data_IF_870035465666
#
_entry.id   IF_870035465666
#
_cell.length_a   1.000
_cell.length_b   1.000
_cell.length_c   1.000
_cell.angle_alpha   90.00
_cell.angle_beta   90.00
_cell.angle_gamma   90.00
#
_symmetry.space_group_name_H-M   'P 1'
#
loop_
_entity.id
_entity.type
_entity.pdbx_description
1 polymer ?
#
# COMPACT_ATOMS: atom_id res chain seq x y z
N UNK A 1 41.75 -6.08 -7.08
CA UNK A 1 41.64 -4.87 -6.17
C UNK A 1 40.41 -4.63 -5.81
N UNK A 2 40.77 -4.76 -3.76
CA UNK A 2 39.34 -4.22 -3.67
C UNK A 2 39.49 -2.92 -3.25
N UNK A 3 37.88 -2.34 -4.00
CA UNK A 3 37.91 -0.89 -3.90
C UNK A 3 37.23 -0.63 -2.25
N UNK A 4 38.68 0.81 -1.96
CA UNK A 4 38.04 0.93 -0.60
C UNK A 4 36.90 1.96 -0.46
N UNK A 5 36.46 1.12 0.71
CA UNK A 5 34.54 1.41 1.22
C UNK A 5 35.21 2.86 1.69
N UNK A 6 34.13 3.41 1.28
CA UNK A 6 33.48 4.69 1.90
C UNK A 6 33.51 5.29 3.16
N UNK A 7 34.72 5.40 3.85
CA UNK A 7 34.56 5.62 5.69
C UNK A 7 33.28 6.08 5.64
N UNK A 8 32.43 5.85 6.63
CA UNK A 8 31.30 6.29 7.50
C UNK A 8 31.60 7.58 8.56
N UNK A 9 32.52 8.11 7.65
CA UNK A 9 32.92 9.54 8.55
C UNK A 9 32.04 10.45 7.99
N UNK A 10 31.62 11.15 9.08
CA UNK A 10 31.11 12.66 8.79
C UNK A 10 31.85 13.76 8.16
N UNK A 11 31.53 14.47 6.99
CA UNK A 11 32.43 15.46 6.09
C UNK A 11 32.73 16.53 7.43
N UNK A 12 31.63 16.64 8.24
CA UNK A 12 32.61 18.10 9.01
C UNK A 12 33.20 18.13 10.08
N UNK A 13 32.95 16.70 10.43
CA UNK A 13 33.74 16.55 11.99
C UNK A 13 34.38 15.23 12.35
N UNK A 14 34.53 14.37 11.02
CA UNK A 14 35.43 13.18 11.01
C UNK A 14 35.33 11.93 11.87
N UNK A 15 34.20 12.38 12.26
CA UNK A 15 33.65 11.01 13.61
C UNK A 15 32.95 10.15 12.73
N UNK A 16 33.65 8.87 12.82
CA UNK A 16 33.18 7.72 12.42
C UNK A 16 31.62 7.59 12.82
N UNK A 17 30.65 7.46 11.66
CA UNK A 17 29.46 7.16 11.86
C UNK A 17 28.80 5.97 12.60
N UNK A 18 28.54 5.19 13.56
CA UNK A 18 28.41 4.27 13.81
C UNK A 18 27.42 3.57 12.74
N UNK A 19 26.39 3.83 11.84
CA UNK A 19 26.02 3.38 10.67
C UNK A 19 26.79 3.15 9.70
N UNK A 20 27.01 1.52 9.27
CA UNK A 20 27.16 0.83 8.37
C UNK A 20 26.01 0.64 7.46
N UNK A 21 25.65 1.32 7.08
CA UNK A 21 24.27 1.44 6.33
C UNK A 21 25.06 1.18 4.65
N UNK A 22 24.62 0.02 3.80
CA UNK A 22 24.67 -0.39 2.74
C UNK A 22 23.56 0.79 2.24
N UNK A 23 24.29 1.03 0.33
CA UNK A 23 23.64 2.18 -0.21
C UNK A 23 22.48 1.21 -1.12
N UNK A 24 21.06 1.69 -0.18
CA UNK A 24 19.72 1.01 -0.86
C UNK A 24 19.78 0.68 -1.99
N UNK A 25 20.54 0.91 -3.39
CA UNK A 25 20.52 0.75 -4.71
C UNK A 25 21.11 -0.19 -4.69
N UNK A 26 23.14 0.05 -4.41
CA UNK A 26 23.67 -0.48 -4.82
C UNK A 26 23.50 -2.05 -4.74
N UNK A 27 22.86 -2.53 -2.91
CA UNK A 27 22.58 -3.34 -2.28
C UNK A 27 24.34 -3.82 -1.21
N UNK A 28 25.28 -2.79 -1.49
CA UNK A 28 26.62 -3.01 -1.17
C UNK A 28 27.07 -1.97 -0.19
N UNK A 29 28.03 -2.56 0.20
CA UNK A 29 28.56 -1.21 1.63
C UNK A 29 28.66 -0.26 0.32
N UNK A 30 28.69 1.38 1.08
CA UNK A 30 28.51 2.63 -0.34
C UNK A 30 30.21 3.13 -0.50
N UNK A 31 30.66 2.76 -1.71
CA UNK A 31 31.58 3.39 -1.83
C UNK A 31 31.69 4.62 -2.92
N UNK A 32 32.89 5.49 -3.30
CA UNK A 32 33.21 6.45 -3.67
C UNK A 32 32.37 6.74 -4.83
N UNK A 33 32.38 5.56 -5.51
CA UNK A 33 31.26 5.84 -7.04
C UNK A 33 29.46 6.19 -6.07
N UNK A 34 29.12 5.18 -5.38
CA UNK A 34 28.03 5.84 -4.92
C UNK A 34 27.91 7.15 -4.55
N UNK A 35 28.80 7.84 -3.94
CA UNK A 35 28.85 9.26 -3.96
C UNK A 35 28.71 9.90 -5.31
N UNK A 36 29.68 9.38 -5.96
CA UNK A 36 29.36 10.21 -7.54
C UNK A 36 28.30 9.73 -8.59
N UNK A 37 27.38 8.79 -8.13
CA UNK A 37 26.14 8.40 -8.90
C UNK A 37 25.50 9.00 -8.15
N UNK A 38 25.67 9.87 -6.93
CA UNK A 38 24.09 10.46 -6.24
C UNK A 38 23.27 9.52 -5.40
N UNK A 39 23.91 8.12 -4.97
CA UNK A 39 23.22 7.04 -4.14
C UNK A 39 22.93 7.88 -3.04
N UNK A 40 24.42 8.45 -2.05
CA UNK A 40 24.62 8.99 -1.00
C UNK A 40 24.85 9.63 -1.28
N UNK A 41 24.83 11.26 -0.26
CA UNK A 41 25.05 12.38 0.05
C UNK A 41 25.75 12.52 1.11
N UNK A 42 26.22 13.97 1.20
CA UNK A 42 26.36 14.28 3.22
C UNK A 42 25.62 15.45 2.83
N UNK A 43 24.75 15.36 3.89
CA UNK A 43 24.19 16.54 4.33
C UNK A 43 24.71 18.13 4.61
N UNK A 44 24.63 18.92 3.97
CA UNK A 44 24.63 20.35 3.94
C UNK A 44 23.83 21.27 4.65
N UNK A 45 22.85 20.90 5.19
CA UNK A 45 22.17 21.46 6.30
C UNK A 45 22.92 22.19 7.36
N UNK A 46 22.74 23.75 7.99
CA UNK A 46 23.74 23.82 9.19
C UNK A 46 23.21 22.89 10.40
N UNK A 47 24.19 22.88 11.21
CA UNK A 47 24.21 21.95 12.47
C UNK A 47 23.47 22.82 13.89
N UNK A 48 22.08 22.10 13.95
CA UNK A 48 21.20 23.14 15.10
C UNK A 48 22.32 23.24 16.10
N UNK A 49 21.94 24.92 16.69
CA UNK A 49 22.92 25.51 18.18
C UNK A 49 24.33 25.18 17.89
N UNK A 50 25.30 25.18 16.78
CA UNK A 50 26.22 24.90 16.22
C UNK A 50 26.95 25.33 15.20
N UNK A 51 27.81 26.08 15.43
CA UNK A 51 28.94 26.39 14.21
C UNK A 51 29.08 25.63 13.25
N UNK A 52 28.59 25.29 11.87
CA UNK A 52 28.68 24.22 11.10
C UNK A 52 28.07 23.51 10.84
N UNK A 53 28.25 22.86 9.21
CA UNK A 53 27.42 21.58 8.74
C UNK A 53 27.13 20.21 9.55
N UNK A 54 26.36 19.89 9.14
CA UNK A 54 25.50 18.87 9.63
C UNK A 54 26.75 17.46 9.13
N UNK A 55 27.16 17.46 7.79
CA UNK A 55 28.05 16.67 7.19
C UNK A 55 27.71 15.12 7.62
N UNK A 56 26.67 14.39 7.77
CA UNK A 56 26.37 13.30 8.33
C UNK A 56 26.02 12.65 6.72
N UNK A 57 26.25 11.19 6.33
CA UNK A 57 25.95 10.72 5.10
C UNK A 57 24.47 10.37 5.42
N UNK A 58 23.95 10.18 3.83
CA UNK A 58 22.53 9.33 4.10
C UNK A 58 22.26 9.06 2.93
N UNK A 59 21.56 8.36 2.37
CA UNK A 59 21.00 7.76 1.26
C UNK A 59 19.86 8.76 0.23
N UNK A 60 20.38 9.14 -0.63
CA UNK A 60 19.12 10.09 -1.36
C UNK A 60 18.45 9.54 -1.67
N UNK A 61 17.75 8.42 -1.62
CA UNK A 61 16.56 7.58 -1.91
C UNK A 61 15.80 7.80 -0.89
N UNK A 62 16.47 7.67 -0.04
CA UNK A 62 15.21 8.18 1.66
C UNK A 62 14.80 8.85 1.49
N UNK A 63 13.24 8.63 2.13
CA UNK A 63 12.29 9.78 2.20
C UNK A 63 12.33 10.84 2.94
N UNK A 64 13.31 10.32 4.29
CA UNK A 64 13.62 10.76 5.29
C UNK A 64 15.01 11.53 5.40
N UNK A 65 15.79 12.13 4.06
CA UNK A 65 16.67 12.94 4.15
C UNK A 65 17.93 12.62 5.52
N UNK A 66 18.68 13.31 6.30
CA UNK A 66 19.65 13.34 6.73
C UNK A 66 18.92 12.98 8.27
N UNK A 67 18.14 12.42 8.72
CA UNK A 67 17.39 12.03 9.75
C UNK A 67 16.88 13.30 11.06
N UNK A 68 18.26 13.54 11.48
CA UNK A 68 18.11 14.85 12.32
C UNK A 68 17.61 16.48 11.05
N UNK A 69 17.78 16.01 9.38
CA UNK A 69 17.52 16.99 8.58
C UNK A 69 16.82 16.53 7.44
N UNK A 70 15.07 16.41 7.75
CA UNK A 70 14.20 16.04 6.76
C UNK A 70 13.75 16.77 5.61
N UNK A 71 13.95 16.38 4.93
CA UNK A 71 13.19 17.25 3.38
C UNK A 71 12.06 17.83 3.56
N UNK A 72 11.20 17.93 4.36
CA UNK A 72 10.11 18.33 4.39
C UNK A 72 10.37 20.03 4.66
N UNK A 73 11.16 19.99 5.65
CA UNK A 73 12.00 21.35 6.02
C UNK A 73 12.61 22.05 5.36
N UNK A 74 12.80 21.78 3.98
CA UNK A 74 13.53 22.57 2.85
C UNK A 74 15.15 21.98 2.51
N UNK A 75 15.56 21.33 3.55
CA UNK A 75 17.06 20.78 3.67
C UNK A 75 17.66 19.66 2.70
N UNK A 76 18.82 19.76 2.09
CA UNK A 76 18.93 18.80 0.96
C UNK A 76 18.26 18.60 -0.55
N UNK A 77 17.07 19.60 -0.29
CA UNK A 77 16.59 19.31 -1.83
C UNK A 77 17.32 19.45 -3.13
N UNK A 78 18.17 20.04 -2.84
CA UNK A 78 18.87 20.31 -4.02
C UNK A 78 19.72 19.25 -4.82
N UNK A 79 20.28 18.48 -3.66
CA UNK A 79 21.46 16.98 -3.81
C UNK A 79 19.96 16.27 -4.39
N UNK A 80 18.73 16.22 -4.23
CA UNK A 80 17.47 15.18 -4.79
C UNK A 80 17.27 15.79 -6.32
N UNK A 81 17.21 17.11 -6.55
CA UNK A 81 17.20 17.75 -7.71
C UNK A 81 18.47 17.30 -8.64
N UNK A 82 19.26 17.33 -8.29
CA UNK A 82 20.55 17.34 -8.78
C UNK A 82 20.44 15.52 -9.18
N UNK A 83 20.58 15.02 -8.70
CA UNK A 83 20.18 13.89 -8.62
C UNK A 83 19.53 13.17 -9.81
N UNK A 84 17.80 13.68 -9.70
CA UNK A 84 17.09 13.64 -10.51
C UNK A 84 17.35 14.26 -12.26
N UNK A 85 18.37 15.16 -12.22
CA UNK A 85 18.73 15.84 -13.13
C UNK A 85 19.91 15.00 -13.98
N UNK A 86 20.33 14.27 -13.24
CA UNK A 86 21.41 13.31 -13.79
C UNK A 86 20.82 11.63 -14.28
N UNK A 87 19.25 11.40 -13.31
CA UNK A 87 18.86 10.55 -13.82
C UNK A 87 17.37 10.71 -13.54
N UNK A 88 17.03 10.27 -15.34
CA UNK A 88 15.37 10.95 -15.38
C UNK A 88 14.67 9.67 -14.51
N UNK A 89 15.26 8.56 -14.60
CA UNK A 89 14.46 7.55 -14.43
C UNK A 89 14.34 7.00 -12.90
N UNK A 90 15.05 8.45 -11.82
CA UNK A 90 14.86 8.28 -10.87
C UNK A 90 13.62 8.78 -9.88
N UNK A 91 12.64 7.63 -9.76
CA UNK A 91 10.99 7.75 -9.18
C UNK A 91 11.82 7.00 -7.39
N UNK A 92 11.46 8.03 -6.60
CA UNK A 92 10.89 7.51 -5.26
C UNK A 92 9.72 6.58 -5.47
N UNK A 93 10.39 5.43 -3.98
CA UNK A 93 9.27 4.15 -4.42
C UNK A 93 7.52 4.91 -3.75
N UNK A 94 7.65 5.57 -3.40
CA UNK A 94 6.13 6.31 -3.03
C UNK A 94 5.85 6.79 -4.65
N UNK A 95 6.61 7.25 -5.57
CA UNK A 95 6.00 8.03 -6.82
C UNK A 95 6.03 6.35 -8.05
N UNK A 96 7.14 5.38 -7.24
CA UNK A 96 6.59 4.27 -8.19
C UNK A 96 5.57 3.64 -7.64
N UNK A 97 4.55 3.34 -6.48
CA UNK A 97 3.81 3.15 -6.05
C UNK A 97 2.56 4.13 -6.66
N UNK A 98 2.76 5.13 -6.43
CA UNK A 98 1.37 5.74 -7.42
C UNK A 98 1.52 5.73 -8.94
N UNK A 99 2.49 5.52 -9.77
CA UNK A 99 2.43 5.09 -11.27
C UNK A 99 1.75 3.33 -11.43
N UNK A 100 2.32 2.52 -10.18
CA UNK A 100 1.42 1.47 -10.49
C UNK A 100 0.28 1.49 -10.43
N UNK A 101 -0.63 2.50 -9.18
CA UNK A 101 -2.34 2.34 -8.78
C UNK A 101 -2.67 2.86 -9.93
N UNK A 102 -2.12 4.07 -10.76
CA UNK A 102 -2.54 4.60 -11.94
C UNK A 102 -2.65 3.46 -13.04
N UNK A 103 -1.50 3.19 -13.54
CA UNK A 103 -1.24 1.50 -14.43
C UNK A 103 -2.84 0.56 -13.74
N UNK A 104 -3.03 0.70 -13.04
CA UNK A 104 -3.79 -0.74 -12.63
C UNK A 104 -5.25 -0.17 -12.08
N UNK A 105 -5.45 1.35 -11.96
CA UNK A 105 -6.87 1.62 -12.51
C UNK A 105 -7.35 2.06 -13.86
N UNK A 106 -5.95 2.37 -14.72
CA UNK A 106 -6.16 2.29 -16.30
C UNK A 106 -6.65 0.97 -16.78
N UNK A 107 -5.46 -0.05 -16.58
CA UNK A 107 -6.12 -1.77 -16.85
C UNK A 107 -7.31 -2.19 -16.34
N UNK A 108 -7.98 -2.22 -15.24
CA UNK A 108 -9.24 -1.88 -14.84
C UNK A 108 -10.55 -1.21 -15.53
N UNK A 109 -9.72 0.04 -16.04
CA UNK A 109 -11.15 0.98 -17.02
C UNK A 109 -10.81 0.00 -18.56
N UNK A 110 -9.62 0.12 -18.87
CA UNK A 110 -10.15 -0.91 -20.16
C UNK A 110 -10.33 -2.35 -20.19
N UNK A 111 -10.45 -2.66 -18.96
CA UNK A 111 -11.34 -4.00 -18.92
C UNK A 111 -12.56 -4.44 -18.64
N UNK A 112 -13.00 -2.97 -18.17
CA UNK A 112 -14.55 -2.53 -17.40
C UNK A 112 -14.76 -2.36 -19.26
N UNK A 113 -14.27 -1.56 -20.22
CA UNK A 113 -14.87 -1.34 -21.31
C UNK A 113 -14.83 -2.31 -21.78
N UNK A 114 -13.77 -2.98 -22.14
CA UNK A 114 -14.06 -4.84 -22.95
C UNK A 114 -14.89 -5.44 -22.84
N UNK A 115 -15.15 -5.44 -21.26
CA UNK A 115 -16.20 -6.33 -20.76
C UNK A 115 -17.78 -5.90 -21.37
N UNK A 116 -17.71 -4.50 -21.48
CA UNK A 116 -19.12 -4.17 -21.45
C UNK A 116 -18.99 -4.03 -23.47
N UNK A 117 -18.49 -4.04 -24.17
CA UNK A 117 -18.28 -4.14 -25.38
C UNK A 117 -18.45 -5.67 -25.62
N UNK A 118 -17.93 -6.59 -24.97
CA UNK A 118 -18.38 -8.24 -24.81
C UNK A 118 -19.53 -8.45 -24.79
N UNK A 119 -20.63 -7.44 -23.62
CA UNK A 119 -21.59 -7.96 -23.69
C UNK A 119 -22.78 -7.31 -24.73
N UNK A 120 -22.62 -6.38 -24.81
CA UNK A 120 -23.28 -5.54 -25.92
C UNK A 120 -23.34 -6.37 -26.93
N UNK A 121 -22.27 -7.24 -27.23
CA UNK A 121 -22.36 -7.67 -28.61
C UNK A 121 -23.31 -9.27 -28.44
N UNK A 122 -24.61 -8.79 -29.41
CA UNK A 122 -25.51 -9.32 -29.80
C UNK A 122 -25.69 -11.10 -30.70
N UNK A 123 -24.16 -10.82 -31.30
CA UNK A 123 -23.86 -11.64 -32.58
C UNK A 123 -23.50 -12.97 -32.08
N UNK A 124 -23.34 -13.25 -30.53
CA UNK A 124 -22.89 -14.19 -29.50
C UNK A 124 -24.13 -14.89 -29.03
N UNK A 125 -24.77 -16.12 -29.21
CA UNK A 125 -25.80 -17.00 -29.36
C UNK A 125 -25.71 -17.26 -27.39
N UNK A 126 -26.84 -16.92 -26.92
CA UNK A 126 -27.24 -16.63 -25.56
C UNK A 126 -27.30 -18.14 -25.52
N UNK A 127 -26.42 -19.08 -24.96
CA UNK A 127 -26.66 -20.69 -24.70
C UNK A 127 -27.57 -20.76 -23.52
N UNK A 128 -28.94 -20.45 -23.89
CA UNK A 128 -29.91 -21.21 -22.76
C UNK A 128 -29.67 -22.66 -22.08
N UNK A 129 -28.76 -22.46 -21.04
CA UNK A 129 -29.07 -23.84 -20.04
C UNK A 129 -30.23 -24.14 -19.57
N UNK A 130 -30.64 -25.25 -20.40
CA UNK A 130 -31.42 -26.12 -20.10
C UNK A 130 -31.69 -25.90 -18.61
N UNK A 131 -33.04 -26.14 -18.25
CA UNK A 131 -33.27 -25.87 -16.52
C UNK A 131 -33.02 -27.22 -15.72
N UNK A 132 -32.58 -27.03 -14.47
CA UNK A 132 -32.38 -28.57 -13.84
C UNK A 132 -33.57 -28.68 -13.80
N UNK A 133 -33.57 -30.22 -13.59
CA UNK A 133 -34.42 -31.26 -13.26
C UNK A 133 -35.36 -30.98 -12.39
N UNK A 134 -36.38 -30.61 -12.11
CA UNK A 134 -36.98 -30.38 -10.80
C UNK A 134 -36.43 -31.81 -9.64
N UNK A 135 -36.37 -31.74 -8.96
CA UNK A 135 -36.22 -32.62 -7.89
C UNK A 135 -37.51 -33.07 -7.41
N UNK A 136 -38.18 -34.38 -7.35
CA UNK A 136 -39.55 -34.69 -6.24
C UNK A 136 -39.21 -34.55 -5.23
N UNK A 137 -39.12 -33.55 -4.10
CA UNK A 137 -39.54 -33.84 -2.77
C UNK A 137 -40.39 -35.52 -2.39
N UNK A 138 -39.81 -35.93 -2.21
CA UNK A 138 -40.88 -36.91 -1.42
C UNK A 138 -41.85 -36.79 0.12
N UNK A 139 -42.77 -36.40 0.26
CA UNK A 139 -43.64 -35.59 1.27
C UNK A 139 -43.37 -36.63 1.99
N UNK A 140 -42.58 -37.05 3.02
CA UNK A 140 -42.86 -38.16 4.01
C UNK A 140 -44.07 -37.67 4.82
N UNK A 141 -45.26 -38.19 4.82
CA UNK A 141 -46.35 -38.35 5.80
C UNK A 141 -46.32 -37.71 7.12
N UNK A 142 -47.31 -37.01 7.22
CA UNK A 142 -47.87 -35.99 8.64
C UNK A 142 -47.55 -36.26 9.84
N UNK A 143 -46.84 -35.78 10.91
CA UNK A 143 -47.11 -35.73 12.44
C UNK A 143 -48.25 -35.27 12.45
N UNK A 144 -49.00 -35.68 12.89
CA UNK A 144 -50.36 -35.00 13.31
C UNK A 144 -49.99 -34.18 14.81
N UNK A 145 -50.37 -32.97 14.76
CA UNK A 145 -50.10 -32.01 16.15
C UNK A 145 -51.07 -32.48 17.11
N UNK A 146 -50.77 -33.03 18.37
CA UNK A 146 -51.51 -33.00 19.68
C UNK A 146 -52.64 -31.61 20.20
N UNK A 147 -53.51 -32.17 19.88
CA UNK A 147 -54.68 -31.20 19.91
C UNK A 147 -54.47 -30.24 21.04
N UNK A 148 -54.43 -28.98 21.44
CA UNK A 148 -53.97 -27.85 22.58
C UNK A 148 -55.36 -28.32 23.34
N UNK A 149 -54.95 -28.70 24.54
CA UNK A 149 -55.99 -28.73 25.46
C UNK A 149 -55.85 -27.48 26.40
N UNK A 150 -56.26 -26.44 25.41
CA UNK A 150 -55.58 -25.31 26.35
C UNK A 150 -56.81 -23.75 25.88
N UNK A 151 -58.12 -24.14 25.81
CA UNK A 151 -59.65 -23.37 25.38
C UNK A 151 -60.51 -24.27 26.07
N UNK A 152 -60.51 -23.88 27.59
CA UNK A 152 -61.12 -24.19 28.36
C UNK A 152 -61.46 -23.34 29.84
N UNK A 153 -60.13 -22.47 30.06
CA UNK A 153 -59.90 -21.97 30.99
C UNK A 153 -60.12 -20.12 31.24
N UNK A 154 -60.32 -20.17 29.65
CA UNK A 154 -60.49 -18.58 29.20
C UNK A 154 -62.59 -17.99 29.49
N UNK A 155 -63.38 -19.26 29.70
CA UNK A 155 -64.61 -18.76 29.82
C UNK A 155 -65.32 -18.74 31.07
N UNK A 156 -64.96 -18.16 31.73
CA UNK A 156 -64.99 -18.13 33.49
C UNK A 156 -65.25 -17.28 34.23
N UNK A 157 -64.21 -16.07 33.66
CA UNK A 157 -64.18 -15.19 33.99
C UNK A 157 -64.66 -13.53 33.53
N UNK A 158 -65.94 -14.20 32.86
CA UNK A 158 -66.61 -12.78 31.95
C UNK A 158 -68.15 -12.56 32.52
N UNK A 159 -68.71 -13.77 33.42
CA UNK A 159 -70.09 -13.51 34.10
C UNK A 159 -70.18 -12.91 35.45
N UNK A 160 -68.76 -12.24 35.99
CA UNK A 160 -69.07 -11.29 37.73
C UNK A 160 -68.69 -10.34 37.13
N UNK A 161 -69.43 -9.38 36.38
CA UNK A 161 -69.58 -7.69 36.26
C UNK A 161 -70.51 -7.52 35.45
N UNK A 162 -72.07 -7.19 36.55
CA UNK A 162 -72.86 -6.81 35.78
C UNK A 162 -73.97 -7.19 36.88
N UNK A 163 -74.13 -6.35 38.15
CA UNK A 163 -74.63 -5.67 39.01
C UNK A 163 -74.52 -4.58 39.92
#
# INVERSE_FOLDING_TARGET
MTRPALMCRNAATGKIGSLSHKCQECGKQATSECLKKGHVAYCSAPKNNKAGFCGIRFNVKSRGGCMEHPYHEGFNREIVKERRAKDPDFKTDYELEMDAKTRAEEKAAAEEVEERLYNTDWSKPQFHAKATPKQKMNNKQGKKQPLAKHIAQLQRCTRASKR
#
